data_IF_430769112884
#
_entry.id   IF_430769112884
#
_cell.length_a   1.000
_cell.length_b   1.000
_cell.length_c   1.000
_cell.angle_alpha   90.00
_cell.angle_beta   90.00
_cell.angle_gamma   90.00
#
_symmetry.space_group_name_H-M   'P 1'
#
loop_
_entity.id
_entity.type
_entity.pdbx_description
1 polymer ?
#
# COMPACT_ATOMS: atom_id res chain seq x y z
N UNK A 1 4.95 -16.16 30.10
CA UNK A 1 4.98 -15.46 29.21
C UNK A 1 4.75 -13.93 29.43
N UNK A 2 5.48 -12.94 29.54
CA UNK A 2 4.82 -11.57 30.15
C UNK A 2 3.71 -11.04 29.97
N UNK A 3 3.46 -10.17 30.41
CA UNK A 3 2.36 -9.30 29.69
C UNK A 3 2.54 -8.43 28.16
N UNK A 4 3.79 -7.62 28.25
CA UNK A 4 4.56 -6.87 27.35
C UNK A 4 4.66 -8.16 26.19
N UNK A 5 4.85 -9.37 26.35
CA UNK A 5 4.95 -10.48 25.45
C UNK A 5 3.76 -10.77 24.18
N UNK A 6 2.61 -10.93 25.33
CA UNK A 6 1.46 -10.90 24.43
C UNK A 6 1.15 -9.93 23.69
N UNK A 7 0.88 -8.54 24.53
CA UNK A 7 0.63 -7.13 23.92
C UNK A 7 1.02 -7.13 22.56
N UNK A 8 3.19 -7.53 22.23
CA UNK A 8 3.69 -7.06 21.21
C UNK A 8 3.42 -8.27 19.64
N UNK A 9 3.07 -9.56 20.83
CA UNK A 9 2.42 -10.92 19.85
C UNK A 9 0.79 -10.26 18.98
N UNK A 10 0.03 -9.79 20.14
CA UNK A 10 -1.05 -9.69 19.52
C UNK A 10 -1.05 -7.98 18.46
N UNK A 11 -0.41 -7.13 19.15
CA UNK A 11 -0.33 -5.59 18.09
C UNK A 11 0.10 -6.28 16.61
N UNK A 12 0.86 -7.37 16.88
CA UNK A 12 1.69 -7.57 15.01
C UNK A 12 0.38 -8.46 14.54
N UNK A 13 -0.23 -8.99 15.11
CA UNK A 13 -1.14 -10.37 14.15
C UNK A 13 -2.82 -9.34 13.95
N UNK A 14 -2.71 -8.15 14.61
CA UNK A 14 -3.78 -6.92 14.19
C UNK A 14 -2.86 -6.32 12.79
N UNK A 15 -2.09 -5.87 13.24
CA UNK A 15 -1.09 -5.16 12.03
C UNK A 15 -1.25 -6.14 10.49
N UNK A 16 -0.92 -6.98 10.71
CA UNK A 16 -0.53 -8.06 9.64
C UNK A 16 -2.34 -8.47 8.87
N UNK A 17 -3.41 -9.05 9.21
CA UNK A 17 -4.34 -9.14 9.04
C UNK A 17 -5.22 -7.52 8.39
N UNK A 18 -4.73 -6.53 9.14
CA UNK A 18 -4.69 -5.29 8.35
C UNK A 18 -4.59 -4.76 7.30
N UNK A 19 -3.10 -5.69 7.04
CA UNK A 19 -2.26 -5.20 5.42
C UNK A 19 -3.41 -6.43 4.85
N UNK A 20 -3.30 -7.68 5.00
CA UNK A 20 -4.12 -8.84 4.53
C UNK A 20 -5.41 -8.62 3.85
N UNK A 21 -6.38 -7.65 4.47
CA UNK A 21 -7.60 -7.06 4.41
C UNK A 21 -7.83 -6.77 3.60
N UNK A 22 -6.61 -5.29 3.20
CA UNK A 22 -7.00 -4.01 2.98
C UNK A 22 -6.21 -3.49 2.04
N UNK A 23 -4.89 -4.46 1.78
CA UNK A 23 -3.64 -4.17 0.60
C UNK A 23 -3.39 -5.22 0.00
N UNK A 24 -3.66 -6.24 0.60
CA UNK A 24 -3.13 -7.34 -0.76
C UNK A 24 -4.85 -7.51 -1.67
N UNK A 25 -4.11 -7.73 -3.00
CA UNK A 25 -4.89 -7.85 -4.49
C UNK A 25 -4.75 -9.33 -4.97
N UNK A 26 -5.05 -9.08 -5.97
CA UNK A 26 -4.74 -10.41 -7.11
C UNK A 26 -3.58 -10.47 -7.87
N UNK A 27 -2.79 -9.01 -7.57
CA UNK A 27 -1.45 -9.18 -8.00
C UNK A 27 -0.19 -8.68 -7.23
N UNK A 28 -0.65 -8.64 -6.19
CA UNK A 28 0.17 -8.15 -4.98
C UNK A 28 -0.27 -7.00 -4.30
N UNK A 29 0.90 -6.75 -2.98
CA UNK A 29 0.54 -5.77 -2.11
C UNK A 29 0.47 -3.99 -2.33
N UNK A 30 -0.57 -3.39 -2.33
CA UNK A 30 -0.51 -1.93 -2.99
C UNK A 30 0.13 -1.62 -2.25
N UNK A 31 0.93 -0.33 -2.75
CA UNK A 31 2.20 0.06 -2.13
C UNK A 31 1.72 1.16 -1.14
N UNK A 32 0.28 2.01 -1.31
CA UNK A 32 -0.16 2.99 -0.67
C UNK A 32 -1.88 2.87 0.03
N UNK A 33 -2.29 3.31 0.90
CA UNK A 33 -3.29 2.98 1.39
C UNK A 33 -4.61 3.89 0.24
N UNK A 34 -5.14 2.73 -0.29
CA UNK A 34 -6.32 3.48 -1.18
C UNK A 34 -7.14 4.43 -0.81
N UNK A 35 -7.28 4.81 0.70
CA UNK A 35 -7.86 6.04 0.89
C UNK A 35 -6.87 7.24 1.00
N UNK A 36 -5.73 7.06 0.75
CA UNK A 36 -4.81 8.00 0.64
C UNK A 36 -5.01 9.14 0.21
N UNK A 37 -4.63 10.14 -0.08
CA UNK A 37 -4.87 11.50 -1.17
C UNK A 37 -4.09 11.51 -1.98
N UNK A 38 -3.23 11.18 -2.05
CA UNK A 38 -2.19 10.67 -3.10
C UNK A 38 -2.45 9.24 -4.22
N UNK A 39 -3.20 8.40 -3.27
CA UNK A 39 -3.33 7.07 -4.06
C UNK A 39 -3.28 6.86 -5.45
N UNK A 40 -3.03 6.53 -6.39
CA UNK A 40 -2.93 6.30 -7.82
C UNK A 40 -2.89 4.67 -8.20
N UNK A 41 -3.78 3.90 -8.31
CA UNK A 41 -3.33 2.44 -8.47
C UNK A 41 -2.44 2.00 -10.27
N UNK A 42 -3.02 2.86 -11.18
CA UNK A 42 -2.82 2.67 -12.69
C UNK A 42 -1.57 3.56 -12.74
N UNK A 43 -0.16 2.37 -13.09
CA UNK A 43 1.08 3.03 -13.31
C UNK A 43 0.97 3.25 -15.13
N UNK A 44 1.16 4.88 -15.42
CA UNK A 44 1.22 4.88 -16.89
C UNK A 44 3.00 5.51 -17.17
N UNK A 45 3.87 4.46 -17.95
CA UNK A 45 4.96 5.02 -17.82
C UNK A 45 5.03 6.25 -18.50
N UNK A 46 3.77 6.40 -20.07
CA UNK A 46 4.62 7.53 -20.96
C UNK A 46 3.62 8.49 -20.51
N UNK A 47 2.72 8.29 -19.08
CA UNK A 47 1.82 9.69 -18.87
C UNK A 47 2.67 10.64 -18.99
N UNK A 48 2.50 11.81 -20.28
CA UNK A 48 3.10 12.88 -20.32
C UNK A 48 2.19 14.09 -19.88
N UNK A 49 0.89 14.00 -19.05
CA UNK A 49 0.54 15.09 -18.91
C UNK A 49 1.20 15.65 -17.37
N UNK A 50 0.53 17.05 -16.86
CA UNK A 50 0.84 17.64 -16.20
C UNK A 50 0.66 17.67 -14.65
N UNK A 51 -0.33 15.96 -14.08
CA UNK A 51 -0.86 15.74 -13.15
C UNK A 51 0.14 15.29 -12.32
N UNK A 52 1.04 16.26 -11.88
CA UNK A 52 2.15 15.95 -10.55
C UNK A 52 2.27 14.46 -9.79
N UNK A 53 0.88 13.69 -9.63
CA UNK A 53 0.95 12.28 -9.25
C UNK A 53 1.24 11.09 -10.08
N UNK A 54 0.87 11.42 -11.35
CA UNK A 54 1.02 10.57 -12.22
C UNK A 54 2.53 11.08 -13.71
N UNK A 55 2.51 11.69 -14.19
CA UNK A 55 3.38 12.33 -15.27
C UNK A 55 4.60 11.60 -14.77
N UNK A 56 5.41 10.70 -16.17
CA UNK A 56 6.29 9.89 -15.68
C UNK A 56 6.50 9.13 -14.91
N UNK A 57 5.20 8.33 -14.74
CA UNK A 57 5.60 7.23 -13.12
C UNK A 57 5.86 7.82 -11.57
N UNK A 58 5.39 8.77 -11.23
CA UNK A 58 5.39 9.44 -10.49
C UNK A 58 4.65 8.74 -9.34
N UNK A 59 4.05 7.96 -9.73
CA UNK A 59 2.98 7.11 -8.83
C UNK A 59 3.84 5.66 -8.41
N UNK A 60 4.83 5.06 -9.58
CA UNK A 60 5.14 3.65 -9.12
C UNK A 60 5.12 3.46 -7.62
N UNK A 61 5.54 4.27 -6.81
CA UNK A 61 5.57 3.32 -5.68
C UNK A 61 4.28 4.05 -4.48
N UNK A 62 3.10 4.49 -5.46
CA UNK A 62 1.91 5.31 -4.59
C UNK A 62 0.67 4.90 -4.79
N UNK A 63 0.44 3.57 -5.11
CA UNK A 63 -0.82 3.21 -5.47
C UNK A 63 -0.55 1.70 -5.92
N UNK A 64 0.73 1.57 -6.96
CA UNK A 64 0.27 0.06 -7.23
C UNK A 64 0.69 -1.22 -6.79
N UNK A 65 0.49 -2.51 -7.18
CA UNK A 65 0.38 -3.52 -6.52
C UNK A 65 1.84 -4.03 -6.96
N UNK A 66 2.50 -4.33 -5.73
CA UNK A 66 3.78 -4.93 -5.67
C UNK A 66 3.73 -6.46 -5.43
N UNK A 67 4.38 -7.49 -5.84
CA UNK A 67 4.99 -8.80 -5.47
C UNK A 67 5.81 -8.78 -4.77
#
# INVERSE_FOLDING_TARGET
MSLISRLHFCAFSTALKHVETKYLEQYGIKTLDPNHYNYIGDCIHDDDSYDYKRARDFNYHNGPEWL
#
